data_IF_252146838904
#
_entry.id   IF_252146838904
#
_cell.length_a   1.000
_cell.length_b   1.000
_cell.length_c   1.000
_cell.angle_alpha   90.00
_cell.angle_beta   90.00
_cell.angle_gamma   90.00
#
_symmetry.space_group_name_H-M   'P 1'
#
loop_
_entity.id
_entity.type
_entity.pdbx_description
1 polymer ?
#
# COMPACT_ATOMS: atom_id res chain seq x y z
N UNK A 1 27.90 -22.60 2.73
CA UNK A 1 26.84 -21.54 3.65
C UNK A 1 26.35 -20.65 2.08
N UNK A 2 25.69 -20.30 2.06
CA UNK A 2 24.62 -19.02 0.95
C UNK A 2 24.64 -18.00 1.43
N UNK A 3 25.04 -17.10 0.82
CA UNK A 3 25.03 -15.37 1.22
C UNK A 3 23.83 -14.91 0.73
N UNK A 4 23.23 -14.17 1.55
CA UNK A 4 22.60 -13.59 1.47
C UNK A 4 22.75 -12.35 -0.26
N UNK A 5 21.86 -12.38 -1.24
CA UNK A 5 22.03 -11.38 -2.12
C UNK A 5 20.99 -10.19 -2.59
N UNK A 6 21.45 -9.08 -2.46
CA UNK A 6 20.68 -8.10 -2.59
C UNK A 6 19.32 -7.85 -3.90
N UNK A 7 18.49 -8.12 -4.11
CA UNK A 7 17.42 -7.50 -4.61
C UNK A 7 16.36 -6.93 -5.11
N UNK A 8 16.08 -6.20 -6.01
CA UNK A 8 15.62 -5.25 -5.92
C UNK A 8 14.09 -5.42 -6.33
N UNK A 9 12.95 -5.57 -5.79
CA UNK A 9 11.12 -5.25 -5.92
C UNK A 9 10.98 -5.42 -7.86
N UNK A 10 10.49 -6.14 -8.76
CA UNK A 10 10.52 -5.42 -9.80
C UNK A 10 8.76 -5.04 -10.20
N UNK A 11 8.33 -5.21 -9.19
CA UNK A 11 6.48 -5.22 -9.30
C UNK A 11 6.36 -3.85 -8.48
N UNK A 12 5.54 -3.14 -9.28
CA UNK A 12 4.93 -1.66 -9.41
C UNK A 12 3.68 -1.90 -8.93
N UNK A 13 3.24 -0.85 -7.78
CA UNK A 13 1.98 -1.03 -7.00
C UNK A 13 1.66 0.75 -7.84
N UNK A 14 0.66 0.36 -7.86
CA UNK A 14 -0.26 1.58 -8.99
C UNK A 14 -1.74 2.06 -7.14
N UNK A 15 -1.27 3.48 -7.08
CA UNK A 15 -2.00 3.70 -5.63
C UNK A 15 -2.33 5.27 -5.82
N UNK A 16 -3.47 5.25 -4.98
CA UNK A 16 -4.53 6.35 -4.88
C UNK A 16 -4.52 6.49 -3.85
N UNK A 17 -4.88 7.92 -3.29
CA UNK A 17 -5.38 8.45 -2.16
C UNK A 17 -6.48 7.99 -1.69
N UNK A 18 -6.68 7.90 -0.53
CA UNK A 18 -8.55 7.30 0.33
C UNK A 18 -8.67 8.72 0.50
N UNK A 19 -10.50 8.01 0.07
CA UNK A 19 -11.20 9.44 -0.12
C UNK A 19 -11.85 9.25 1.26
N UNK A 20 -12.53 10.03 2.18
CA UNK A 20 -13.01 9.81 2.99
C UNK A 20 -14.47 9.13 3.04
N UNK A 21 -14.62 8.06 3.60
CA UNK A 21 -16.08 7.74 3.51
C UNK A 21 -16.27 6.74 2.15
N UNK A 22 -15.60 6.43 1.70
CA UNK A 22 -15.30 5.29 0.43
C UNK A 22 -15.83 3.63 1.34
N UNK A 23 -16.14 2.88 0.13
CA UNK A 23 -16.06 1.80 0.90
C UNK A 23 -14.67 0.66 0.78
N UNK A 24 -14.39 0.23 1.66
CA UNK A 24 -12.81 -0.59 1.99
C UNK A 24 -13.10 -1.76 2.05
N UNK A 25 -14.50 -2.71 1.82
CA UNK A 25 -14.74 -3.95 2.48
C UNK A 25 -14.13 -5.04 1.52
N UNK A 26 -13.32 -4.89 0.42
CA UNK A 26 -12.35 -5.15 -0.52
C UNK A 26 -10.90 -4.99 -0.59
N UNK A 27 -10.51 -4.12 0.49
CA UNK A 27 -9.05 -3.59 0.78
C UNK A 27 -8.55 -3.96 1.54
N UNK A 28 -7.60 -4.79 1.73
CA UNK A 28 -6.92 -5.48 2.98
C UNK A 28 -6.44 -4.34 3.81
N UNK A 29 -6.12 -4.27 4.80
CA UNK A 29 -5.75 -3.54 6.23
C UNK A 29 -5.10 -4.00 7.07
N UNK A 30 -4.05 -3.82 7.02
CA UNK A 30 -3.38 -4.63 8.59
C UNK A 30 -3.82 -4.61 9.72
N UNK A 31 -3.26 -5.30 10.73
CA UNK A 31 -4.27 -5.07 11.83
C UNK A 31 -3.28 -3.83 12.44
N UNK A 32 -2.46 -3.56 12.21
CA UNK A 32 -1.54 -2.32 13.00
C UNK A 32 -1.92 -1.16 12.67
N UNK A 33 -2.49 -1.25 11.11
CA UNK A 33 -2.83 0.41 10.24
C UNK A 33 -4.30 0.29 11.32
N UNK A 34 -4.78 -0.80 11.67
CA UNK A 34 -6.16 -0.39 12.31
C UNK A 34 -6.29 -0.02 13.91
N UNK A 35 -5.33 -0.80 14.44
CA UNK A 35 -4.74 -0.22 15.81
C UNK A 35 -4.10 1.46 15.92
N UNK A 36 -3.43 1.82 14.52
CA UNK A 36 -2.99 2.93 14.47
C UNK A 36 -4.47 4.11 14.31
N UNK A 37 -5.43 4.01 13.99
CA UNK A 37 -6.70 4.67 13.29
C UNK A 37 -6.57 4.78 11.87
N UNK A 38 -6.09 3.89 10.88
CA UNK A 38 -6.77 4.03 9.76
C UNK A 38 -8.00 2.94 9.35
N UNK A 39 -8.86 3.28 8.39
CA UNK A 39 -8.53 3.96 7.61
C UNK A 39 -8.46 5.50 8.02
N UNK A 40 -7.88 6.69 7.53
CA UNK A 40 -7.55 7.98 7.79
C UNK A 40 -7.18 8.82 6.61
N UNK A 41 -7.67 10.14 6.66
CA UNK A 41 -6.56 10.64 5.20
C UNK A 41 -5.20 11.21 5.47
N UNK A 42 -4.84 11.00 4.33
CA UNK A 42 -3.55 10.84 3.93
C UNK A 42 -2.97 9.72 3.29
N UNK A 43 -3.63 8.64 3.62
CA UNK A 43 -3.41 6.63 3.50
C UNK A 43 -3.92 6.73 2.11
N UNK A 44 -3.24 6.00 1.56
CA UNK A 44 -3.03 5.63 0.31
C UNK A 44 -3.94 4.16 0.16
N UNK A 45 -4.71 3.86 -1.02
CA UNK A 45 -4.98 2.43 -1.55
C UNK A 45 -4.38 2.13 -2.72
N UNK A 46 -3.51 1.10 -2.75
CA UNK A 46 -2.74 0.41 -3.21
C UNK A 46 -3.30 -0.86 -4.25
N UNK A 47 -2.97 -1.16 -5.64
CA UNK A 47 -3.19 -2.08 -5.83
C UNK A 47 -2.56 -3.04 -6.54
N UNK A 48 -2.61 -4.13 -7.43
CA UNK A 48 -1.76 -5.15 -7.82
C UNK A 48 -2.12 -4.14 -9.52
N UNK A 49 -1.21 -3.58 -10.41
CA UNK A 49 -1.45 -3.76 -11.87
C UNK A 49 -1.96 -5.14 -12.60
N UNK A 50 -1.36 -6.18 -12.31
CA UNK A 50 -1.56 -7.54 -12.83
C UNK A 50 -2.91 -8.35 -12.70
N UNK A 51 -3.69 -7.65 -10.99
CA UNK A 51 -4.92 -8.41 -10.46
C UNK A 51 -5.23 -6.64 -10.30
N UNK A 52 -6.28 -6.27 -10.37
CA UNK A 52 -6.72 -4.70 -9.57
C UNK A 52 -7.60 -5.28 -8.91
N UNK A 53 -8.30 -6.59 -8.56
CA UNK A 53 -8.66 -7.04 -7.14
C UNK A 53 -7.83 -6.94 -5.97
N UNK A 54 -6.97 -7.01 -6.12
CA UNK A 54 -5.96 -7.71 -5.15
C UNK A 54 -5.47 -5.59 -4.81
N UNK A 55 -6.11 -5.21 -3.68
CA UNK A 55 -5.94 -4.28 -3.42
C UNK A 55 -5.76 -4.27 -1.75
N UNK A 56 -4.67 -3.23 -1.02
CA UNK A 56 -4.57 -2.93 0.15
C UNK A 56 -4.16 -1.68 0.58
N UNK A 57 -4.17 -1.65 1.54
CA UNK A 57 -4.08 -0.10 2.73
C UNK A 57 -2.55 0.08 2.74
N UNK A 58 -2.12 1.41 2.18
CA UNK A 58 -0.93 1.47 2.49
C UNK A 58 -1.33 3.02 3.89
N UNK A 59 -0.31 2.66 4.84
CA UNK A 59 -0.71 3.77 5.79
C UNK A 59 0.65 5.17 4.99
N UNK A 60 -0.15 6.75 5.20
CA UNK A 60 0.53 7.66 4.84
C UNK A 60 2.13 7.62 5.04
N UNK A 61 2.39 7.21 6.16
CA UNK A 61 3.58 7.70 7.05
C UNK A 61 4.83 6.08 6.09
N UNK A 62 3.94 5.16 5.83
CA UNK A 62 4.70 4.45 5.10
C UNK A 62 4.91 4.32 3.88
N UNK A 63 4.06 4.92 3.31
CA UNK A 63 3.73 5.55 1.82
C UNK A 63 4.92 6.34 1.64
N UNK A 64 4.81 8.03 2.53
CA UNK A 64 6.05 8.82 2.34
C UNK A 64 7.32 8.04 2.43
N UNK A 65 7.46 7.24 3.48
CA UNK A 65 9.05 6.48 3.51
C UNK A 65 9.87 5.59 2.73
N UNK A 66 8.76 4.96 1.73
CA UNK A 66 9.41 3.49 1.05
C UNK A 66 8.45 3.96 -0.28
N UNK A 67 7.81 4.76 -0.89
CA UNK A 67 7.45 4.66 -1.99
C UNK A 67 7.75 6.06 -3.04
N UNK A 68 8.06 6.34 -4.32
CA UNK A 68 8.28 7.04 -5.05
C UNK A 68 7.78 7.33 -6.53
N UNK A 69 7.25 8.76 -6.95
CA UNK A 69 6.36 8.29 -8.21
C UNK A 69 7.45 7.69 -9.15
N UNK A 70 6.56 7.31 -10.42
CA UNK A 70 7.37 5.95 -11.58
C UNK A 70 6.90 7.55 -12.51
N UNK A 71 8.24 7.94 -12.87
CA UNK A 71 8.36 9.13 -14.77
C UNK A 71 8.99 8.33 -15.75
#
# INVERSE_FOLDING_TARGET
MTEFTKYLRKQIAELRPYELGEDLSHVAISPEDKKAGSPKPGDMIARNPANNADQWLVAAAYFAANFEPVE
#
